data_IF_148081118324
#
_entry.id   IF_148081118324
#
_cell.length_a   1.000
_cell.length_b   1.000
_cell.length_c   1.000
_cell.angle_alpha   90.00
_cell.angle_beta   90.00
_cell.angle_gamma   90.00
#
_symmetry.space_group_name_H-M   'P 1'
#
loop_
_entity.id
_entity.type
_entity.pdbx_description
1 polymer ?
#
# COMPACT_ATOMS: atom_id res chain seq x y z
N UNK A 1 7.20 17.30 -4.71
CA UNK A 1 8.52 18.06 -6.12
C UNK A 1 7.64 18.02 -7.37
N UNK A 2 7.72 16.30 -7.86
CA UNK A 2 7.31 16.58 -9.21
C UNK A 2 5.56 16.46 -9.85
N UNK A 3 4.61 16.42 -8.69
CA UNK A 3 3.34 16.71 -8.90
C UNK A 3 3.48 18.03 -8.42
N UNK A 4 3.97 18.77 -7.80
CA UNK A 4 3.68 19.93 -7.72
C UNK A 4 4.35 20.99 -8.89
N UNK A 5 4.92 20.41 -9.12
CA UNK A 5 5.31 21.16 -10.17
C UNK A 5 4.18 21.35 -11.43
N UNK A 6 3.67 19.48 -11.90
CA UNK A 6 2.72 19.26 -12.81
C UNK A 6 1.49 20.09 -12.45
N UNK A 7 1.46 20.73 -11.04
CA UNK A 7 0.27 20.98 -11.03
C UNK A 7 0.21 22.76 -11.24
N UNK A 8 1.25 23.37 -11.01
CA UNK A 8 1.77 24.47 -11.14
C UNK A 8 1.93 24.53 -12.74
N UNK A 9 1.66 23.90 -13.54
CA UNK A 9 1.79 23.64 -15.06
C UNK A 9 0.84 23.95 -15.36
N UNK A 10 0.65 25.11 -16.10
CA UNK A 10 -0.61 24.71 -16.79
C UNK A 10 -1.43 24.49 -18.40
N UNK A 11 -0.32 24.06 -18.55
CA UNK A 11 -0.37 22.96 -19.69
C UNK A 11 0.09 21.32 -19.69
N UNK A 12 0.19 21.08 -18.32
CA UNK A 12 -0.72 20.16 -17.77
C UNK A 12 -2.16 19.96 -17.87
N UNK A 13 -2.19 18.36 -18.53
CA UNK A 13 -3.35 17.84 -18.83
C UNK A 13 -4.09 16.88 -17.86
N UNK A 14 -2.96 16.31 -16.88
CA UNK A 14 -3.39 14.99 -16.00
C UNK A 14 -2.06 14.39 -15.72
N UNK A 15 -2.30 13.21 -14.83
CA UNK A 15 -0.59 12.22 -14.21
C UNK A 15 -1.15 11.14 -15.18
N UNK A 16 -0.36 10.37 -15.96
CA UNK A 16 -0.83 9.11 -16.09
C UNK A 16 0.86 8.51 -14.91
N UNK A 17 0.25 7.76 -13.75
CA UNK A 17 0.90 7.16 -13.03
C UNK A 17 1.70 5.73 -13.34
N UNK A 18 2.84 5.60 -14.00
CA UNK A 18 3.13 4.04 -14.16
C UNK A 18 3.81 3.12 -12.91
N UNK A 19 2.70 2.44 -12.44
CA UNK A 19 3.42 1.65 -11.23
C UNK A 19 4.13 0.23 -11.71
N UNK A 20 5.34 0.31 -11.08
CA UNK A 20 5.91 -1.30 -10.92
C UNK A 20 6.11 -1.01 -9.43
N UNK A 21 5.99 -1.74 -8.96
CA UNK A 21 6.19 -1.92 -7.34
C UNK A 21 5.50 -2.70 -6.58
N UNK A 22 6.31 -3.57 -5.32
CA UNK A 22 5.81 -4.43 -4.57
C UNK A 22 5.02 -3.72 -3.68
N UNK A 23 5.20 -2.49 -3.31
CA UNK A 23 4.94 -1.86 -2.27
C UNK A 23 5.88 -1.08 -1.30
N UNK A 24 5.98 -0.93 -0.14
CA UNK A 24 6.60 -0.49 0.99
C UNK A 24 5.90 0.49 2.09
N UNK A 25 6.68 1.03 2.85
CA UNK A 25 5.92 1.93 4.09
C UNK A 25 4.64 2.45 3.58
N UNK A 26 3.68 2.28 5.15
CA UNK A 26 2.29 2.55 4.75
C UNK A 26 2.30 4.44 4.86
N UNK A 27 3.48 4.95 5.75
CA UNK A 27 3.73 6.17 5.21
C UNK A 27 4.18 7.14 4.14
N UNK A 28 5.05 6.24 3.50
CA UNK A 28 5.71 6.75 1.95
C UNK A 28 3.97 6.41 1.05
N UNK A 29 3.75 5.41 0.72
CA UNK A 29 2.61 5.91 -0.04
C UNK A 29 1.50 6.30 0.51
N UNK A 30 0.88 6.43 1.50
CA UNK A 30 -0.01 7.80 1.97
C UNK A 30 0.57 8.64 1.79
N UNK A 31 1.59 9.71 1.84
CA UNK A 31 2.19 10.64 1.32
C UNK A 31 1.94 11.19 0.19
N UNK A 32 2.22 9.66 -0.80
CA UNK A 32 1.98 10.34 -2.37
C UNK A 32 0.53 9.64 -3.10
N UNK A 33 -0.23 9.00 -2.06
CA UNK A 33 -2.09 8.61 -2.41
C UNK A 33 -2.00 10.46 -1.90
N UNK A 34 -1.96 11.56 -0.69
CA UNK A 34 -2.73 12.39 -0.40
C UNK A 34 -1.66 13.63 -1.16
N UNK A 35 -0.95 13.32 -2.29
CA UNK A 35 -0.26 14.12 -3.04
C UNK A 35 -0.96 14.06 -4.22
N UNK A 36 -1.71 13.01 -4.52
CA UNK A 36 -2.35 12.79 -5.93
C UNK A 36 -3.70 13.47 -5.41
N UNK A 37 -4.51 12.96 -4.80
CA UNK A 37 -5.73 13.07 -4.37
C UNK A 37 -5.81 14.99 -4.31
N UNK A 38 -4.60 15.63 -3.49
CA UNK A 38 -4.67 17.39 -3.51
C UNK A 38 -4.60 17.70 -5.06
N UNK A 39 -3.56 16.63 -6.00
CA UNK A 39 -3.41 17.38 -7.57
C UNK A 39 -4.98 17.31 -8.22
N UNK A 40 -5.71 16.30 -8.27
CA UNK A 40 -7.11 16.28 -8.44
C UNK A 40 -7.73 17.40 -7.61
N UNK A 41 -7.96 17.03 -7.05
CA UNK A 41 -8.67 18.49 -5.86
C UNK A 41 -8.55 19.51 -6.28
N UNK A 42 -7.58 20.43 -6.15
CA UNK A 42 -6.85 21.57 -6.71
C UNK A 42 -7.30 22.27 -8.46
N UNK A 43 -6.91 20.90 -9.00
CA UNK A 43 -6.86 21.11 -10.55
C UNK A 43 -7.63 20.45 -11.41
N UNK A 44 -8.39 19.89 -10.60
CA UNK A 44 -10.12 19.09 -11.65
C UNK A 44 -9.25 18.11 -12.45
N UNK A 45 -7.99 17.84 -12.50
CA UNK A 45 -7.22 16.86 -13.63
C UNK A 45 -7.29 15.82 -13.22
N UNK A 46 -7.44 15.00 -14.34
CA UNK A 46 -7.23 13.20 -13.96
C UNK A 46 -6.18 12.73 -13.83
N UNK A 47 -6.19 11.77 -13.17
CA UNK A 47 -4.71 10.87 -12.73
C UNK A 47 -5.37 9.41 -12.75
N UNK A 48 -4.48 9.05 -13.79
CA UNK A 48 -4.54 7.66 -14.33
C UNK A 48 -4.01 6.63 -13.81
N UNK A 49 -3.60 5.30 -13.79
CA UNK A 49 -2.70 4.52 -13.35
C UNK A 49 -2.92 3.36 -14.16
N UNK A 50 -0.96 3.17 -14.20
CA UNK A 50 -0.93 1.95 -15.19
C UNK A 50 -0.12 1.11 -14.31
N UNK A 51 -0.64 -0.27 -13.98
CA UNK A 51 -0.01 -1.36 -13.49
C UNK A 51 0.94 -1.98 -14.33
N UNK A 52 1.99 -2.03 -14.10
CA UNK A 52 3.04 -2.95 -15.11
C UNK A 52 3.48 -4.34 -14.88
N UNK A 53 4.39 -4.24 -14.12
CA UNK A 53 4.54 -6.16 -14.08
C UNK A 53 4.44 -6.29 -12.35
N UNK A 54 4.42 -5.43 -11.48
CA UNK A 54 3.80 -5.79 -10.23
C UNK A 54 3.48 -4.07 -9.52
N UNK A 55 1.82 -3.69 -9.10
CA UNK A 55 1.55 -2.87 -8.31
C UNK A 55 0.71 -3.31 -7.33
N UNK A 56 1.42 -3.70 -6.11
CA UNK A 56 0.58 -4.70 -5.09
C UNK A 56 1.09 -4.08 -3.79
N UNK A 57 -0.07 -3.91 -2.42
CA UNK A 57 0.53 -3.28 -1.15
C UNK A 57 0.75 -1.67 -1.10
N UNK A 58 1.50 -1.26 -0.99
CA UNK A 58 1.67 0.21 -1.10
C UNK A 58 1.39 0.74 -2.70
N UNK A 59 2.04 -0.03 -3.49
CA UNK A 59 1.88 0.34 -4.91
C UNK A 59 0.49 0.45 -5.69
N UNK A 60 -0.17 -0.34 -4.95
CA UNK A 60 -1.55 -0.87 -5.46
C UNK A 60 -2.38 0.61 -4.51
N UNK A 61 -1.70 1.33 -2.83
CA UNK A 61 -2.54 2.00 -2.32
C UNK A 61 -2.32 3.25 -2.87
N UNK A 62 -1.17 3.76 -3.62
CA UNK A 62 -0.98 4.92 -4.04
C UNK A 62 -1.93 5.05 -4.97
N UNK A 63 -2.64 3.78 -6.08
CA UNK A 63 -3.24 4.02 -7.02
C UNK A 63 -4.46 3.92 -7.07
N UNK A 64 -5.42 3.37 -5.62
CA UNK A 64 -6.58 3.61 -5.51
C UNK A 64 -7.90 4.32 -5.60
N UNK A 65 -6.86 5.81 -5.39
CA UNK A 65 -7.76 6.85 -5.72
C UNK A 65 -7.54 7.31 -6.99
N UNK A 66 -7.13 6.74 -8.27
CA UNK A 66 -6.93 7.01 -9.28
C UNK A 66 -8.65 7.17 -9.98
N UNK A 67 -8.49 8.02 -11.31
CA UNK A 67 -9.78 7.82 -11.93
C UNK A 67 -10.13 6.80 -12.88
N UNK A 68 -8.78 6.06 -13.63
CA UNK A 68 -8.91 4.77 -14.16
C UNK A 68 -7.68 4.13 -13.52
N UNK A 69 -7.57 2.77 -13.62
CA UNK A 69 -6.65 2.07 -13.00
C UNK A 69 -6.37 0.70 -14.38
N UNK A 70 -5.60 0.91 -15.26
CA UNK A 70 -5.68 -0.29 -16.30
C UNK A 70 -3.84 -1.07 -15.63
N UNK A 71 -4.16 -2.42 -16.29
CA UNK A 71 -3.23 -2.86 -15.94
C UNK A 71 -2.85 -4.25 -17.38
N UNK A 72 -1.53 -4.27 -17.13
CA UNK A 72 -0.57 -4.97 -17.94
C UNK A 72 -1.74 -6.71 -17.31
N UNK A 73 -2.02 -7.57 -18.85
CA UNK A 73 -2.07 -8.68 -18.56
C UNK A 73 -1.48 -9.73 -17.74
N UNK A 74 -0.18 -9.35 -17.47
CA UNK A 74 0.55 -9.94 -16.97
C UNK A 74 0.58 -9.54 -14.90
N UNK A 75 0.42 -8.94 -14.89
CA UNK A 75 0.49 -7.93 -13.69
C UNK A 75 0.12 -8.56 -12.44
N UNK A 76 0.94 -8.61 -11.45
CA UNK A 76 0.87 -8.78 -10.30
C UNK A 76 0.26 -7.75 -9.53
N UNK A 77 -1.29 -7.56 -8.56
CA UNK A 77 -1.38 -6.55 -7.56
C UNK A 77 -1.96 -6.87 -7.11
N UNK A 78 -2.88 -5.96 -6.06
CA UNK A 78 -3.45 -6.63 -4.49
C UNK A 78 -2.67 -6.61 -3.52
N UNK A 79 -2.64 -7.31 -2.84
CA UNK A 79 -1.86 -7.37 -1.76
C UNK A 79 -2.38 -6.09 -0.46
N UNK A 80 -3.42 -6.26 -0.72
CA UNK A 80 -4.45 -5.39 0.31
C UNK A 80 -4.05 -5.73 1.87
N UNK A 81 -3.09 -5.13 2.65
CA UNK A 81 -3.06 -5.33 3.69
C UNK A 81 -1.82 -4.78 4.88
N UNK A 82 -1.21 -5.46 5.76
CA UNK A 82 0.06 -4.84 6.43
C UNK A 82 0.29 -5.46 7.93
N UNK A 83 1.37 -5.74 7.35
CA UNK A 83 1.84 -6.04 8.85
C UNK A 83 3.61 -5.49 9.22
N UNK A 84 3.81 -6.05 10.44
CA UNK A 84 4.50 -5.57 11.32
C UNK A 84 5.60 -6.87 11.72
N UNK A 85 6.76 -6.67 11.05
CA UNK A 85 8.09 -7.89 11.14
C UNK A 85 8.96 -8.14 9.77
N UNK A 86 9.47 -9.21 10.04
CA UNK A 86 9.41 -10.47 11.17
C UNK A 86 10.13 -10.00 12.28
N UNK A 87 9.27 -9.85 13.22
CA UNK A 87 10.13 -9.79 14.97
C UNK A 87 10.78 -11.32 15.36
N UNK A 88 12.07 -11.22 15.57
CA UNK A 88 12.76 -12.48 15.53
C UNK A 88 13.04 -12.57 17.23
N UNK A 89 12.80 -13.71 17.49
CA UNK A 89 13.39 -14.42 18.64
C UNK A 89 14.55 -15.08 19.09
N UNK A 90 15.84 -14.39 19.12
CA UNK A 90 16.83 -15.26 19.00
C UNK A 90 17.12 -15.62 20.77
N UNK A 91 16.43 -15.21 21.68
CA UNK A 91 16.79 -15.75 23.19
C UNK A 91 17.40 -16.74 23.42
N UNK A 92 16.74 -18.06 22.86
CA UNK A 92 17.23 -19.22 22.87
C UNK A 92 18.77 -19.87 22.30
N UNK A 93 18.95 -19.75 21.33
CA UNK A 93 20.18 -19.31 20.86
C UNK A 93 20.77 -18.50 21.17
N UNK A 94 21.11 -17.59 21.94
CA UNK A 94 21.42 -16.62 22.82
C UNK A 94 22.23 -17.55 23.76
N UNK A 95 21.42 -18.47 24.38
CA UNK A 95 21.40 -19.16 26.42
C UNK A 95 21.97 -20.24 25.51
N UNK A 96 21.76 -20.97 24.69
CA UNK A 96 22.77 -22.02 23.99
C UNK A 96 23.95 -21.76 24.11
N UNK A 97 24.48 -20.42 23.59
CA UNK A 97 26.12 -20.02 23.17
C UNK A 97 26.79 -18.80 24.45
N UNK A 98 25.90 -18.96 25.48
CA UNK A 98 26.34 -18.46 26.75
C UNK A 98 25.99 -17.24 26.79
N UNK A 99 25.66 -16.20 26.14
CA UNK A 99 25.27 -14.74 25.64
C UNK A 99 24.21 -14.26 26.90
N UNK A 100 24.71 -13.23 27.43
CA UNK A 100 23.33 -12.91 28.10
C UNK A 100 22.83 -11.52 27.32
N UNK A 101 22.05 -11.08 27.54
CA UNK A 101 21.34 -9.69 26.87
C UNK A 101 21.23 -8.66 28.20
N UNK A 102 21.14 -8.00 28.54
CA UNK A 102 20.50 -6.80 29.48
C UNK A 102 20.17 -5.64 28.71
N UNK A 103 19.13 -5.29 28.80
CA UNK A 103 18.30 -4.45 28.47
C UNK A 103 18.08 -3.24 29.59
N UNK A 104 18.43 -1.83 29.80
CA UNK A 104 17.60 -1.32 30.54
C UNK A 104 16.88 -0.25 29.76
N UNK A 105 15.81 -0.01 30.54
CA UNK A 105 14.63 1.08 29.65
C UNK A 105 13.42 1.90 30.79
N UNK A 106 13.19 3.07 30.18
CA UNK A 106 12.57 3.92 30.83
C UNK A 106 11.03 3.00 31.13
N UNK A 107 10.42 2.26 30.52
CA UNK A 107 9.29 1.88 30.09
C UNK A 107 9.27 0.38 29.98
N UNK A 108 7.93 -0.31 30.47
CA UNK A 108 7.43 -1.69 30.02
C UNK A 108 7.61 -2.43 28.60
N UNK A 109 7.37 -1.12 27.49
CA UNK A 109 7.35 -1.93 26.21
C UNK A 109 8.37 -0.65 25.44
N UNK A 110 9.24 0.08 25.85
CA UNK A 110 10.55 0.86 25.14
C UNK A 110 11.25 -0.11 24.45
N UNK A 111 11.59 -1.63 24.80
CA UNK A 111 12.33 -2.34 23.84
C UNK A 111 11.55 -3.05 23.46
N UNK A 112 10.37 -3.44 23.11
CA UNK A 112 9.41 -4.40 22.43
C UNK A 112 9.97 -4.53 20.93
N UNK A 113 9.95 -6.00 20.49
CA UNK A 113 10.07 -5.84 19.39
C UNK A 113 12.10 -6.49 19.15
N UNK A 114 12.20 -6.04 19.80
CA UNK A 114 13.86 -7.00 20.37
C UNK A 114 14.14 -8.07 20.23
N UNK A 115 15.60 -8.62 19.33
CA UNK A 115 15.78 -9.90 18.98
C UNK A 115 16.10 -10.87 20.65
N UNK A 116 16.69 -10.11 21.78
CA UNK A 116 17.14 -11.31 23.00
C UNK A 116 15.82 -11.61 23.56
N UNK A 117 14.76 -10.97 23.54
CA UNK A 117 13.38 -11.84 24.44
C UNK A 117 12.27 -11.71 23.43
N UNK A 118 11.40 -13.07 23.79
CA UNK A 118 10.17 -13.02 23.28
C UNK A 118 8.81 -11.89 23.71
N UNK A 119 8.17 -11.88 22.65
CA UNK A 119 7.12 -10.83 22.67
C UNK A 119 5.94 -11.03 23.94
N UNK A 120 5.98 -10.30 24.82
CA UNK A 120 4.42 -10.62 25.40
C UNK A 120 3.12 -10.69 24.81
N UNK A 121 2.54 -10.96 25.55
CA UNK A 121 0.83 -10.87 24.92
C UNK A 121 0.66 -9.77 24.88
N UNK A 122 1.05 -8.87 25.90
CA UNK A 122 0.43 -7.42 25.94
C UNK A 122 1.45 -6.73 24.74
N UNK A 123 2.57 -6.92 24.59
CA UNK A 123 3.28 -6.36 23.36
C UNK A 123 3.08 -6.57 21.94
N UNK A 124 2.48 -8.16 21.74
CA UNK A 124 1.42 -8.48 20.77
C UNK A 124 0.58 -7.82 20.38
N UNK A 125 -0.05 -7.57 21.39
CA UNK A 125 -1.38 -6.87 21.13
C UNK A 125 -1.49 -5.07 21.06
N UNK A 126 -0.41 -4.52 21.25
CA UNK A 126 -0.11 -3.49 21.14
C UNK A 126 0.33 -3.55 18.93
N UNK A 127 0.89 -4.16 19.02
CA UNK A 127 1.35 -3.94 17.78
C UNK A 127 0.44 -4.87 16.63
N UNK A 128 -0.20 -5.51 17.44
CA UNK A 128 -1.91 -6.06 16.57
C UNK A 128 -2.68 -4.49 16.11
N UNK A 129 -2.93 -4.25 17.22
CA UNK A 129 -3.80 -2.76 17.34
C UNK A 129 -3.31 -1.84 15.96
N UNK A 130 -1.73 -1.20 15.91
CA UNK A 130 -1.14 -0.88 15.30
C UNK A 130 -1.61 -1.11 13.76
N UNK A 131 -1.11 -2.29 13.60
CA UNK A 131 -1.41 -2.79 12.26
C UNK A 131 -2.87 -2.92 11.56
N UNK A 132 -3.98 -3.00 12.78
CA UNK A 132 -4.95 -3.19 12.67
C UNK A 132 -5.68 -1.63 11.70
N UNK A 133 -5.32 -0.82 12.62
CA UNK A 133 -5.45 0.11 12.56
C UNK A 133 -4.97 0.89 10.79
N UNK A 134 -3.62 0.52 10.84
CA UNK A 134 -3.08 0.48 8.81
C UNK A 134 -3.91 0.08 8.21
N UNK A 135 -4.44 -1.04 8.56
CA UNK A 135 -5.12 -1.62 7.38
C UNK A 135 -6.53 -1.36 7.38
N UNK A 136 -7.21 -1.02 8.33
CA UNK A 136 -8.70 -0.36 8.18
C UNK A 136 -8.36 1.24 7.50
N UNK A 137 -7.08 1.95 7.62
CA UNK A 137 -6.94 2.99 6.53
C UNK A 137 -6.93 2.42 5.27
N UNK A 138 -6.01 1.30 4.94
CA UNK A 138 -5.94 1.31 3.79
C UNK A 138 -7.41 -0.12 3.02
N UNK A 139 -8.15 -0.07 3.36
CA UNK A 139 -9.20 -1.29 3.60
C UNK A 139 -10.54 0.46 2.76
N UNK A 140 -10.39 1.65 3.90
CA UNK A 140 -11.07 2.93 3.32
C UNK A 140 -10.60 3.36 1.96
N UNK A 141 -9.64 3.49 1.70
CA UNK A 141 -8.86 4.11 0.40
C UNK A 141 -9.39 3.40 -0.45
N UNK A 142 -9.23 1.78 -0.19
CA UNK A 142 -9.62 1.58 -1.55
C UNK A 142 -11.04 1.27 -1.69
N UNK A 143 -11.99 1.25 -1.11
CA UNK A 143 -13.59 1.40 -0.90
C UNK A 143 -13.76 2.64 -1.59
N UNK A 144 -13.04 4.24 -1.25
CA UNK A 144 -13.75 4.96 -1.90
C UNK A 144 -13.17 4.97 -3.39
N UNK A 145 -11.94 5.10 -3.57
CA UNK A 145 -11.03 4.76 -4.56
C UNK A 145 -12.12 4.36 -5.66
N UNK A 146 -12.40 3.07 -5.28
CA UNK A 146 -12.50 2.15 -5.62
C UNK A 146 -14.44 1.75 -6.51
N UNK A 147 -15.00 3.07 -5.15
CA UNK A 147 -16.93 3.25 -5.00
C UNK A 147 -17.16 2.03 -4.65
N UNK A 148 -16.30 1.08 -3.53
CA UNK A 148 -17.01 0.07 -2.58
C UNK A 148 -17.40 -0.10 -1.56
N UNK A 149 -18.14 -1.06 -1.16
CA UNK A 149 -18.43 -0.86 0.62
C UNK A 149 -17.12 -1.58 1.03
N UNK A 150 -17.18 -0.95 2.26
CA UNK A 150 -15.56 -1.42 3.12
C UNK A 150 -16.23 -2.41 3.05
N UNK A 151 -17.39 -3.38 3.63
CA UNK A 151 -17.65 -4.92 3.87
C UNK A 151 -17.24 -5.60 2.27
N UNK A 152 -17.23 -5.11 1.57
CA UNK A 152 -17.01 -5.43 0.12
C UNK A 152 -15.11 -5.92 -0.15
N UNK A 153 -14.85 -4.63 -0.22
CA UNK A 153 -13.07 -4.76 0.26
C UNK A 153 -12.68 -5.86 1.01
N UNK A 154 -12.92 -5.44 2.12
CA UNK A 154 -12.50 -6.95 3.33
C UNK A 154 -12.90 -8.51 2.89
N UNK A 155 -13.72 -8.31 1.95
CA UNK A 155 -13.85 -9.92 1.30
C UNK A 155 -12.96 -10.08 0.59
N UNK A 156 -11.63 -9.48 -0.15
CA UNK A 156 -10.32 -9.67 -1.12
C UNK A 156 -9.28 -9.24 -0.50
N UNK A 157 -9.33 -8.44 0.77
CA UNK A 157 -8.19 -7.34 1.79
C UNK A 157 -7.89 -8.58 2.72
N UNK A 158 -7.23 -10.12 2.16
CA UNK A 158 -6.60 -10.19 3.25
C UNK A 158 -4.98 -10.38 3.30
N UNK A 159 -4.40 -9.42 2.30
CA UNK A 159 -3.28 -9.38 1.53
C UNK A 159 -2.83 -10.50 1.01
N UNK A 160 -3.94 -11.64 -0.21
CA UNK A 160 -3.13 -11.73 -1.14
C UNK A 160 -3.38 -11.03 -1.99
N UNK A 161 -2.05 -11.70 -3.30
CA UNK A 161 -2.32 -11.02 -4.53
C UNK A 161 -3.10 -11.48 -6.08
N UNK A 162 -3.13 -11.24 -6.29
CA UNK A 162 -3.96 -11.23 -7.68
C UNK A 162 -3.61 -10.76 -8.77
N UNK A 163 -3.90 -11.77 -9.93
CA UNK A 163 -3.22 -11.53 -11.53
C UNK A 163 -4.58 -10.64 -11.85
N UNK A 164 -3.88 -9.76 -12.82
CA UNK A 164 -4.72 -8.81 -13.90
C UNK A 164 -6.65 -8.95 -13.54
N UNK A 165 -6.52 -10.35 -13.99
CA UNK A 165 -7.89 -10.91 -14.68
C UNK A 165 -8.80 -11.04 -13.31
N UNK A 166 -8.02 -11.60 -12.26
CA UNK A 166 -8.96 -11.40 -10.81
C UNK A 166 -9.10 -10.40 -10.01
N UNK A 167 -8.07 -9.66 -10.45
CA UNK A 167 -8.60 -7.62 -10.00
C UNK A 167 -9.40 -7.22 -10.55
N UNK A 168 -9.07 -7.11 -11.93
CA UNK A 168 -10.39 -6.77 -12.39
C UNK A 168 -12.23 -7.75 -12.33
N UNK A 169 -11.78 -8.69 -12.07
CA UNK A 169 -13.10 -9.38 -11.32
C UNK A 169 -14.16 -8.79 -10.34
N UNK A 170 -12.66 -8.56 -9.80
CA UNK A 170 -13.04 -8.26 -8.04
C UNK A 170 -13.20 -6.91 -8.10
N UNK A 171 -13.36 -5.53 -8.80
CA UNK A 171 -13.24 -4.55 -9.27
C UNK A 171 -12.24 -3.21 -8.67
N UNK A 172 -10.88 -4.05 -8.50
CA UNK A 172 -9.70 -3.17 -8.53
C UNK A 172 -9.43 -2.79 -9.45
N UNK A 173 -9.45 -2.89 -10.52
CA UNK A 173 -8.93 -2.32 -11.95
C UNK A 173 -10.07 -1.85 -12.35
N UNK A 174 -10.22 -0.82 -13.31
CA UNK A 174 -11.30 -0.91 -14.44
C UNK A 174 -10.79 -1.82 -16.33
N UNK A 175 -9.23 -1.66 -16.42
CA UNK A 175 -9.47 -2.71 -17.64
C UNK A 175 -7.71 -3.41 -17.85
N UNK A 176 -7.63 -4.17 -18.49
CA UNK A 176 -6.34 -5.14 -19.03
C UNK A 176 -5.94 -4.23 -20.51
N UNK A 177 -5.09 -3.81 -20.37
CA UNK A 177 -4.80 -3.74 -22.00
C UNK A 177 -3.00 -3.79 -21.66
N UNK A 178 -2.39 -2.98 -23.23
CA UNK A 178 -1.10 -2.37 -23.58
C UNK A 178 -0.63 -1.00 -22.64
N UNK A 179 0.37 -0.37 -21.89
CA UNK A 179 0.62 0.85 -21.86
C UNK A 179 0.09 1.69 -22.81
N UNK A 180 0.57 1.31 -24.01
CA UNK A 180 0.37 3.01 -25.64
C UNK A 180 -1.16 2.82 -25.61
N UNK A 181 -1.87 1.42 -24.99
CA UNK A 181 -3.33 1.96 -25.36
C UNK A 181 -3.98 2.38 -24.27
N UNK A 182 -3.42 2.07 -23.10
CA UNK A 182 -3.38 3.17 -21.51
C UNK A 182 -3.54 5.02 -22.06
N UNK A 183 -2.26 4.94 -22.43
CA UNK A 183 -1.88 6.26 -22.37
C UNK A 183 -2.88 7.06 -23.58
N UNK A 184 -2.93 6.54 -24.51
CA UNK A 184 -3.90 6.67 -25.53
C UNK A 184 -5.57 7.24 -25.50
N UNK A 185 -6.06 6.11 -24.33
CA UNK A 185 -6.95 6.43 -23.53
C UNK A 185 -6.90 7.58 -22.82
N UNK A 186 -6.17 8.26 -22.10
CA UNK A 186 -6.06 9.18 -21.18
C UNK A 186 -5.79 10.52 -21.98
N UNK A 187 -5.98 10.55 -23.12
CA UNK A 187 -5.72 11.70 -24.19
C UNK A 187 -7.00 12.24 -24.94
N UNK A 188 -8.28 10.89 -24.92
CA UNK A 188 -9.22 11.06 -25.60
C UNK A 188 -10.36 11.50 -24.49
#
# INVERSE_FOLDING_TARGET
RQIDYMKDDTSNLGIMLYVNSPGGSVYASDELYLKLKEYKEETGRPVYSYFAETAASGGYYIAAGSDKITANRNCTTGSIGVYLGPIIDASGLLDKVGVKAEIVKSGANKAMGNSYQPLTEEQRAIYQEYVNESYEQFVEIVAEGRGMEVAAVKQIADGRVYTAKQAKANGLIDEISSFEDAKDAMLK
#
